data_IF_126386947861
#
_entry.id   IF_126386947861
#
_cell.length_a   1.000
_cell.length_b   1.000
_cell.length_c   1.000
_cell.angle_alpha   90.00
_cell.angle_beta   90.00
_cell.angle_gamma   90.00
#
_symmetry.space_group_name_H-M   'P 1'
#
loop_
_entity.id
_entity.type
_entity.pdbx_description
1 polymer ?
#
# COMPACT_ATOMS: atom_id res chain seq x y z
N UNK A 1 69.62 -30.20 44.00
CA UNK A 1 69.06 -28.72 44.16
C UNK A 1 68.53 -28.32 42.90
N UNK A 2 67.02 -28.34 42.58
CA UNK A 2 66.30 -28.48 41.68
C UNK A 2 66.03 -27.11 41.58
N UNK A 3 66.13 -26.34 40.05
CA UNK A 3 65.56 -24.84 39.73
C UNK A 3 65.00 -25.19 38.29
N UNK A 4 63.87 -25.16 38.21
CA UNK A 4 62.84 -24.44 37.37
C UNK A 4 62.84 -24.35 35.99
N UNK A 5 61.56 -24.58 35.19
CA UNK A 5 61.79 -24.72 34.15
C UNK A 5 60.44 -24.73 33.20
N UNK A 6 59.11 -24.61 33.74
CA UNK A 6 57.75 -25.55 31.81
C UNK A 6 58.22 -24.16 31.00
N UNK A 7 58.08 -24.78 29.70
CA UNK A 7 56.51 -24.66 29.27
C UNK A 7 55.70 -25.29 28.49
N UNK A 8 54.57 -25.57 28.19
CA UNK A 8 53.70 -25.18 27.39
C UNK A 8 53.75 -26.62 26.27
N UNK A 9 52.11 -26.73 26.29
CA UNK A 9 51.74 -27.09 25.08
C UNK A 9 51.82 -28.73 24.11
N UNK A 10 51.18 -29.71 24.08
CA UNK A 10 50.95 -30.65 23.45
C UNK A 10 49.70 -30.78 23.65
N UNK A 11 48.66 -31.57 22.00
CA UNK A 11 47.52 -31.79 21.78
C UNK A 11 47.42 -33.57 22.47
N UNK A 12 46.44 -33.75 21.71
CA UNK A 12 45.85 -35.21 22.06
C UNK A 12 45.31 -35.77 23.29
N UNK A 13 43.22 -35.73 23.32
CA UNK A 13 42.94 -36.26 22.37
C UNK A 13 42.29 -37.56 23.11
N UNK A 14 41.35 -38.01 23.11
CA UNK A 14 40.26 -39.07 23.61
C UNK A 14 38.76 -39.25 24.04
N UNK A 15 38.00 -39.66 23.04
CA UNK A 15 36.87 -39.80 22.96
C UNK A 15 36.40 -40.31 24.30
N UNK A 16 34.95 -40.16 24.91
CA UNK A 16 34.35 -41.45 25.24
C UNK A 16 32.89 -40.56 25.55
N UNK A 17 32.01 -41.05 24.38
CA UNK A 17 30.48 -41.51 24.67
C UNK A 17 29.43 -40.61 25.72
N UNK A 18 28.62 -40.30 24.71
CA UNK A 18 26.92 -40.02 25.02
C UNK A 18 26.10 -41.03 25.34
N UNK A 19 26.04 -41.41 26.45
CA UNK A 19 24.27 -41.81 26.87
C UNK A 19 23.33 -40.73 27.36
N UNK A 20 22.35 -41.39 27.50
CA UNK A 20 21.05 -39.65 26.63
C UNK A 20 19.92 -40.04 27.81
N UNK A 21 19.57 -38.80 28.98
CA UNK A 21 19.21 -38.39 29.58
C UNK A 21 17.77 -38.55 29.22
N UNK A 22 16.77 -39.92 29.47
CA UNK A 22 15.31 -39.62 29.14
C UNK A 22 14.52 -38.77 29.77
N UNK A 23 13.90 -37.65 28.93
CA UNK A 23 12.76 -37.60 28.79
C UNK A 23 11.98 -37.94 30.53
N UNK A 24 12.03 -36.51 31.27
CA UNK A 24 10.55 -36.27 32.08
C UNK A 24 9.51 -34.87 31.56
N UNK A 25 9.02 -35.68 30.82
CA UNK A 25 8.21 -34.17 29.84
C UNK A 25 6.95 -33.38 31.40
N UNK A 26 7.25 -32.75 31.82
CA UNK A 26 6.23 -32.03 32.32
C UNK A 26 5.92 -30.70 31.17
N UNK A 27 5.47 -31.29 30.79
CA UNK A 27 4.68 -30.14 29.65
C UNK A 27 4.38 -28.78 30.07
N UNK A 28 5.44 -27.84 30.65
CA UNK A 28 5.24 -26.32 30.77
C UNK A 28 4.33 -25.84 29.95
N UNK A 29 2.98 -25.88 30.37
CA UNK A 29 2.28 -24.12 29.41
C UNK A 29 2.71 -23.47 29.70
N UNK A 30 4.08 -23.44 29.17
CA UNK A 30 4.65 -21.58 28.85
C UNK A 30 3.01 -20.59 27.74
N UNK A 31 2.92 -19.87 29.22
CA UNK A 31 2.20 -18.70 28.71
C UNK A 31 2.96 -17.62 27.65
N UNK A 32 3.75 -18.18 26.41
CA UNK A 32 4.08 -17.70 25.25
C UNK A 32 3.14 -17.50 24.63
N UNK A 33 1.99 -17.25 23.94
CA UNK A 33 1.95 -16.82 23.06
C UNK A 33 1.09 -15.47 23.22
N UNK A 34 1.33 -14.63 24.24
CA UNK A 34 1.38 -12.99 24.11
C UNK A 34 1.97 -12.94 22.90
N UNK A 35 2.67 -13.50 21.71
CA UNK A 35 2.88 -13.07 20.62
C UNK A 35 2.72 -11.57 20.48
N UNK A 36 3.46 -10.50 20.20
CA UNK A 36 3.09 -9.13 20.45
C UNK A 36 3.23 -9.03 18.25
N UNK A 37 2.08 -9.99 18.24
CA UNK A 37 1.74 -9.28 16.58
C UNK A 37 0.37 -8.73 16.44
N UNK A 38 0.74 -7.33 15.97
CA UNK A 38 0.12 -6.24 14.93
C UNK A 38 -1.16 -6.92 14.72
N UNK A 39 -1.56 -8.00 14.61
CA UNK A 39 -2.73 -8.47 14.28
C UNK A 39 -3.88 -7.47 14.66
N UNK A 40 -4.30 -7.16 13.29
CA UNK A 40 -5.85 -6.05 13.75
C UNK A 40 -6.82 -6.85 14.35
N UNK A 41 -7.09 -6.55 15.46
CA UNK A 41 -8.40 -6.95 16.28
C UNK A 41 -9.45 -6.80 15.52
N UNK A 42 -10.16 -7.97 15.25
CA UNK A 42 -11.39 -8.16 14.65
C UNK A 42 -12.55 -7.40 15.46
N UNK A 43 -13.23 -6.78 14.48
CA UNK A 43 -14.68 -5.59 14.76
C UNK A 43 -15.19 -6.37 16.12
N UNK A 44 -15.63 -7.99 15.89
CA UNK A 44 -16.82 -8.29 16.78
C UNK A 44 -15.96 -8.49 18.33
N UNK A 45 -14.48 -8.48 18.37
CA UNK A 45 -13.46 -8.30 19.60
C UNK A 45 -13.38 -6.82 20.26
N UNK A 46 -13.30 -6.08 19.05
CA UNK A 46 -13.49 -3.66 19.81
C UNK A 46 -14.67 -4.14 20.23
N UNK A 47 -15.91 -4.55 19.77
CA UNK A 47 -17.40 -4.45 20.24
C UNK A 47 -16.99 -5.07 21.70
N UNK A 48 -16.90 -6.35 22.19
CA UNK A 48 -16.26 -6.97 23.25
C UNK A 48 -15.80 -6.17 24.23
N UNK A 49 -14.37 -6.06 23.75
CA UNK A 49 -13.99 -4.48 24.68
C UNK A 49 -14.72 -3.79 25.87
N UNK A 50 -15.26 -2.81 24.73
CA UNK A 50 -16.29 -1.66 24.54
C UNK A 50 -17.59 -2.41 26.28
N UNK A 51 -18.02 -3.15 25.51
CA UNK A 51 -19.35 -3.97 26.86
C UNK A 51 -18.71 -4.47 27.83
N UNK A 52 -17.14 -4.87 27.90
CA UNK A 52 -16.93 -5.47 29.21
C UNK A 52 -15.92 -4.34 29.84
N UNK A 53 -15.92 -3.29 28.97
CA UNK A 53 -15.56 -1.81 30.07
C UNK A 53 -16.57 -1.46 30.74
N UNK A 54 -18.17 -1.42 30.30
CA UNK A 54 -19.02 -0.81 30.07
C UNK A 54 -19.59 -1.88 31.89
N UNK A 55 -19.47 -2.84 31.60
CA UNK A 55 -19.47 -3.80 33.22
C UNK A 55 -18.11 -4.30 34.03
N UNK A 56 -17.54 -2.97 33.79
CA UNK A 56 -16.23 -2.70 34.54
C UNK A 56 -15.53 -3.51 34.92
N UNK A 57 -15.21 -4.65 34.15
CA UNK A 57 -13.72 -5.07 34.15
C UNK A 57 -12.45 -4.70 33.83
N UNK A 58 -11.87 -4.85 34.92
CA UNK A 58 -9.95 -4.55 34.60
C UNK A 58 -10.05 -4.48 33.32
N UNK A 59 -8.71 -3.74 32.57
CA UNK A 59 -8.29 -3.87 31.42
C UNK A 59 -7.51 -5.27 31.07
N UNK A 60 -6.91 -5.94 32.30
CA UNK A 60 -5.92 -7.57 32.14
C UNK A 60 -6.88 -8.51 32.14
N UNK A 61 -8.42 -8.39 32.80
CA UNK A 61 -9.53 -9.14 32.89
C UNK A 61 -9.92 -8.90 31.16
N UNK A 62 -10.09 -7.95 30.64
CA UNK A 62 -10.73 -7.95 29.12
C UNK A 62 -9.90 -8.53 28.42
N UNK A 63 -8.73 -8.22 28.45
CA UNK A 63 -7.48 -8.86 27.76
C UNK A 63 -7.40 -10.24 27.71
N UNK A 64 -7.55 -10.59 28.59
CA UNK A 64 -7.77 -12.35 28.78
C UNK A 64 -8.94 -12.90 28.25
N UNK A 65 -9.70 -11.77 28.51
CA UNK A 65 -11.17 -12.52 27.89
C UNK A 65 -11.32 -12.65 26.03
N UNK A 66 -10.17 -11.82 25.44
CA UNK A 66 -9.98 -11.27 24.30
C UNK A 66 -8.95 -11.96 23.26
N UNK A 67 -8.11 -12.50 24.22
CA UNK A 67 -6.91 -12.96 24.24
C UNK A 67 -5.85 -11.79 23.26
N UNK A 68 -5.97 -10.48 23.84
CA UNK A 68 -5.34 -9.78 23.94
C UNK A 68 -4.38 -8.78 24.91
N UNK A 69 -3.59 -7.83 24.42
CA UNK A 69 -2.69 -7.21 25.72
C UNK A 69 -3.21 -6.13 26.77
N UNK A 70 -3.08 -6.07 27.45
CA UNK A 70 -3.94 -4.73 27.68
C UNK A 70 -3.43 -3.58 27.49
N UNK A 71 -2.42 -3.47 26.89
CA UNK A 71 -2.37 -2.25 26.16
C UNK A 71 -2.92 -2.16 24.83
N UNK A 72 -3.62 -3.12 24.12
CA UNK A 72 -4.52 -2.81 22.96
C UNK A 72 -5.58 -2.71 23.57
N UNK A 73 -6.33 -2.99 24.75
CA UNK A 73 -7.33 -3.09 24.99
C UNK A 73 -7.95 -1.41 25.86
N UNK A 74 -6.73 -1.03 26.43
CA UNK A 74 -6.56 0.76 26.93
C UNK A 74 -6.81 1.39 25.43
N UNK A 75 -5.97 1.27 24.65
CA UNK A 75 -5.75 2.23 23.27
C UNK A 75 -7.38 1.57 22.74
N UNK A 76 -8.35 0.45 22.81
CA UNK A 76 -9.37 0.76 22.62
C UNK A 76 -10.39 1.62 23.32
N UNK A 77 -9.97 1.19 24.28
CA UNK A 77 -11.35 1.83 25.10
C UNK A 77 -10.82 3.68 25.28
N UNK A 78 -10.09 3.71 25.16
CA UNK A 78 -9.16 5.47 24.95
C UNK A 78 -9.78 5.92 23.54
N UNK A 79 -9.89 4.99 22.93
CA UNK A 79 -9.98 5.66 20.85
C UNK A 79 -11.92 5.77 21.02
N UNK A 80 -12.75 4.82 21.97
CA UNK A 80 -14.21 4.61 22.05
C UNK A 80 -14.63 5.90 22.52
N UNK A 81 -13.68 6.47 24.01
CA UNK A 81 -14.53 7.72 24.77
C UNK A 81 -13.75 8.83 23.88
N UNK A 82 -12.90 8.74 22.75
CA UNK A 82 -12.37 10.28 21.72
C UNK A 82 -13.79 10.09 20.53
N UNK A 83 -14.04 9.03 20.03
CA UNK A 83 -14.74 8.97 18.78
C UNK A 83 -15.78 8.32 18.57
N UNK A 84 -16.17 7.26 19.78
CA UNK A 84 -17.65 7.01 19.78
C UNK A 84 -17.84 5.60 18.67
N UNK A 85 -16.63 5.20 18.44
CA UNK A 85 -16.80 4.21 17.22
C UNK A 85 -15.85 3.52 17.43
N UNK A 86 -16.40 1.81 17.07
CA UNK A 86 -15.34 0.85 17.31
C UNK A 86 -14.69 0.44 15.72
N UNK A 87 -15.19 1.02 15.18
CA UNK A 87 -15.06 1.01 13.62
C UNK A 87 -13.55 1.14 13.38
N UNK A 88 -12.68 1.09 12.34
CA UNK A 88 -11.61 1.31 11.92
C UNK A 88 -11.80 2.71 11.01
N UNK A 89 -11.04 3.43 11.23
CA UNK A 89 -10.42 4.75 10.28
C UNK A 89 -10.33 4.54 8.93
N UNK A 90 -10.80 4.59 8.11
CA UNK A 90 -10.61 4.44 6.55
C UNK A 90 -9.33 4.40 6.28
N UNK A 91 -8.19 3.96 5.29
CA UNK A 91 -7.27 4.34 5.21
C UNK A 91 -7.28 5.02 4.43
N UNK A 92 -6.49 6.80 4.89
CA UNK A 92 -6.95 7.80 3.56
C UNK A 92 -6.00 7.44 3.06
N UNK A 93 -6.05 7.55 1.84
CA UNK A 93 -4.37 7.31 0.78
C UNK A 93 -3.60 8.90 0.77
N UNK A 94 -2.69 8.35 0.07
CA UNK A 94 -0.86 9.33 0.70
C UNK A 94 -1.92 10.50 -0.95
N UNK A 95 -1.65 11.88 -0.25
CA UNK A 95 -1.72 12.63 -0.95
C UNK A 95 -1.21 12.78 -2.70
N UNK A 96 -2.04 13.06 -3.60
CA UNK A 96 -1.63 12.54 -4.93
C UNK A 96 -0.82 13.23 -5.54
N UNK A 97 0.22 12.95 -6.31
CA UNK A 97 1.31 14.23 -6.86
C UNK A 97 0.71 14.70 -8.17
N UNK A 98 -0.58 14.26 -8.56
CA UNK A 98 -1.18 15.18 -9.50
C UNK A 98 -2.45 16.10 -8.96
N UNK A 99 -2.54 16.89 -9.30
CA UNK A 99 -3.89 17.75 -8.40
C UNK A 99 -4.67 17.33 -9.65
N UNK A 100 -6.25 17.40 -9.00
CA UNK A 100 -7.72 17.30 -10.17
C UNK A 100 -7.57 18.09 -11.03
N UNK A 101 -6.81 19.51 -11.66
CA UNK A 101 -6.77 19.84 -12.52
C UNK A 101 -5.91 19.61 -14.00
N UNK A 102 -4.48 19.33 -13.07
CA UNK A 102 -4.08 18.36 -14.06
C UNK A 102 -4.42 17.30 -14.29
N UNK A 103 -4.83 16.52 -13.50
CA UNK A 103 -5.67 15.06 -14.31
C UNK A 103 -6.08 15.33 -15.15
N UNK A 104 -7.13 16.40 -15.73
CA UNK A 104 -8.36 16.79 -16.58
C UNK A 104 -7.93 17.09 -17.54
N UNK A 105 -6.33 17.84 -17.70
CA UNK A 105 -5.40 18.66 -18.78
C UNK A 105 -4.99 17.35 -19.38
N UNK A 106 -4.60 16.18 -18.26
CA UNK A 106 -4.01 14.79 -19.05
C UNK A 106 -4.68 13.98 -19.39
N UNK A 107 -6.13 14.21 -19.04
CA UNK A 107 -7.37 13.59 -19.93
C UNK A 107 -7.58 14.51 -21.11
N UNK A 108 -7.84 15.16 -21.14
CA UNK A 108 -8.34 16.49 -22.31
C UNK A 108 -6.86 16.55 -23.51
N UNK A 109 -5.77 16.50 -23.09
CA UNK A 109 -4.53 16.12 -24.26
C UNK A 109 -4.67 14.84 -24.89
N UNK A 110 -5.12 13.44 -24.17
CA UNK A 110 -4.95 12.32 -24.54
C UNK A 110 -6.41 11.93 -25.81
N UNK A 111 -7.08 12.53 -25.22
CA UNK A 111 -8.72 12.46 -26.03
C UNK A 111 -8.44 13.50 -27.39
N UNK A 112 -8.07 14.39 -27.21
CA UNK A 112 -8.33 15.54 -28.50
C UNK A 112 -7.18 15.05 -29.14
N UNK A 113 -5.97 15.01 -28.64
CA UNK A 113 -4.49 14.24 -29.89
C UNK A 113 -4.67 12.35 -28.94
N UNK A 114 -5.35 11.51 -29.88
CA UNK A 114 -4.93 10.11 -29.89
C UNK A 114 -3.66 10.13 -29.81
N UNK A 115 -2.57 10.55 -30.69
CA UNK A 115 -1.45 10.07 -31.27
C UNK A 115 -0.47 10.99 -29.95
N UNK A 116 -0.52 11.90 -28.83
CA UNK A 116 -0.30 12.36 -28.09
C UNK A 116 1.23 11.43 -27.36
N UNK A 117 2.36 11.07 -26.89
CA UNK A 117 2.66 10.11 -25.69
C UNK A 117 2.60 10.87 -24.71
N UNK A 118 3.27 9.57 -23.78
CA UNK A 118 3.04 10.00 -22.17
C UNK A 118 4.01 10.83 -22.16
N UNK A 119 5.00 10.92 -22.96
CA UNK A 119 6.13 11.57 -22.16
C UNK A 119 6.10 13.20 -22.88
N UNK A 120 5.45 13.49 -24.16
CA UNK A 120 5.36 14.65 -24.23
C UNK A 120 3.83 15.59 -23.48
N UNK A 121 3.39 14.76 -22.96
CA UNK A 121 2.27 15.27 -21.74
C UNK A 121 3.25 15.61 -20.56
N UNK A 122 3.93 14.42 -20.33
CA UNK A 122 4.45 15.18 -18.74
C UNK A 122 5.59 16.54 -19.01
N UNK A 123 6.30 16.11 -20.09
CA UNK A 123 7.02 17.42 -20.57
C UNK A 123 5.96 19.17 -20.56
N UNK A 124 4.69 18.75 -21.21
CA UNK A 124 4.03 19.65 -21.22
C UNK A 124 3.03 19.94 -19.87
N UNK A 125 2.86 19.33 -18.68
CA UNK A 125 2.29 19.73 -17.45
C UNK A 125 3.76 19.93 -16.62
N UNK A 126 4.76 19.53 -17.02
CA UNK A 126 6.20 20.16 -16.33
C UNK A 126 6.27 21.55 -16.64
N UNK A 127 5.87 22.09 -18.02
CA UNK A 127 6.19 23.38 -18.42
C UNK A 127 4.82 24.60 -17.45
N UNK A 128 3.97 23.69 -17.46
CA UNK A 128 2.52 24.81 -16.95
C UNK A 128 3.14 24.97 -15.50
N UNK A 129 3.35 23.62 -14.71
CA UNK A 129 3.02 23.55 -13.39
C UNK A 129 4.06 24.00 -12.10
N UNK A 130 5.53 23.72 -12.96
CA UNK A 130 6.11 23.71 -12.36
C UNK A 130 7.03 22.62 -11.32
N UNK A 131 6.24 21.67 -11.41
CA UNK A 131 6.37 20.32 -10.85
C UNK A 131 6.79 18.96 -12.26
N UNK A 132 7.89 17.97 -11.57
CA UNK A 132 7.86 17.23 -12.78
C UNK A 132 7.18 16.03 -12.35
N UNK A 133 6.12 15.83 -13.09
CA UNK A 133 5.81 14.49 -13.52
C UNK A 133 6.35 13.63 -13.86
N UNK A 134 6.63 12.32 -13.41
CA UNK A 134 7.04 11.05 -13.96
C UNK A 134 5.89 10.67 -15.16
N UNK A 135 6.80 9.69 -16.17
CA UNK A 135 6.09 9.67 -17.51
C UNK A 135 5.18 8.33 -17.38
N UNK A 136 5.35 7.81 -16.22
CA UNK A 136 4.65 6.85 -14.95
C UNK A 136 3.77 6.82 -14.63
N UNK A 137 3.88 7.94 -13.81
CA UNK A 137 2.43 8.73 -12.96
C UNK A 137 1.55 8.60 -14.26
N UNK A 138 1.83 9.50 -15.65
CA UNK A 138 1.02 9.88 -16.69
C UNK A 138 0.58 8.32 -17.18
N UNK A 139 1.39 7.61 -17.29
CA UNK A 139 1.08 6.41 -18.18
C UNK A 139 -0.33 5.54 -17.27
N UNK A 140 0.11 5.35 -15.89
CA UNK A 140 -1.06 4.80 -14.80
C UNK A 140 -2.45 6.21 -14.89
N UNK A 141 -2.01 7.06 -14.79
CA UNK A 141 -3.38 8.12 -14.83
C UNK A 141 -4.28 7.69 -16.02
N UNK A 142 -3.86 7.64 -17.14
CA UNK A 142 -4.41 7.16 -18.40
C UNK A 142 -4.76 5.84 -18.25
N UNK A 143 -3.52 4.82 -17.61
CA UNK A 143 -4.80 3.28 -17.76
C UNK A 143 -5.26 3.53 -16.87
N UNK A 144 -6.28 4.40 -15.30
CA UNK A 144 -7.03 4.20 -14.63
C UNK A 144 -8.42 4.93 -15.37
N UNK A 145 -7.95 5.57 -16.01
CA UNK A 145 -9.37 6.39 -17.18
C UNK A 145 -9.21 5.43 -18.29
N UNK A 146 -8.82 4.51 -18.81
CA UNK A 146 -9.01 3.59 -20.05
C UNK A 146 -8.37 3.84 -21.29
N UNK A 147 -7.53 5.19 -21.30
CA UNK A 147 -6.99 5.64 -21.98
C UNK A 147 -5.42 5.14 -22.71
N UNK A 148 -5.57 4.39 -23.66
CA UNK A 148 -4.17 3.38 -24.46
C UNK A 148 -4.16 4.18 -26.00
N UNK A 149 -2.77 4.12 -25.74
CA UNK A 149 -2.58 4.36 -27.55
C UNK A 149 -3.33 3.05 -28.51
N UNK A 150 -4.12 3.87 -28.87
CA UNK A 150 -4.76 3.14 -30.65
C UNK A 150 -3.82 2.59 -31.51
N UNK A 151 -3.65 1.44 -31.97
CA UNK A 151 -3.72 0.95 -33.31
C UNK A 151 -4.40 1.70 -34.51
N UNK A 152 -3.73 2.50 -34.99
CA UNK A 152 -4.62 2.88 -35.88
C UNK A 152 -4.77 2.01 -37.04
N UNK A 153 -6.64 2.27 -37.35
CA UNK A 153 -7.00 0.72 -38.69
C UNK A 153 -6.14 1.45 -39.59
N UNK A 154 -5.78 0.20 -40.31
CA UNK A 154 -5.48 0.44 -42.03
C UNK A 154 -6.28 1.36 -42.68
N UNK A 155 -6.47 2.39 -42.73
CA UNK A 155 -7.23 3.25 -43.79
C UNK A 155 -6.26 4.58 -43.89
N UNK A 156 -6.14 4.29 -45.70
CA UNK A 156 -5.59 5.93 -45.79
C UNK A 156 -5.65 6.75 -44.89
N UNK A 157 -4.71 7.55 -44.63
CA UNK A 157 -4.46 8.39 -43.73
C UNK A 157 -5.07 9.73 -44.41
N UNK A 158 -6.29 10.51 -43.86
CA UNK A 158 -6.95 11.58 -44.19
C UNK A 158 -6.21 12.77 -43.93
N UNK A 159 -5.68 13.20 -44.86
CA UNK A 159 -4.85 14.68 -45.20
C UNK A 159 -5.92 15.51 -44.42
N UNK A 160 -4.81 16.61 -43.53
CA UNK A 160 -5.30 17.46 -42.72
C UNK A 160 -6.19 18.57 -43.78
N UNK A 161 -6.73 18.68 -45.13
CA UNK A 161 -7.44 19.23 -46.00
C UNK A 161 -9.06 18.56 -45.98
N UNK A 162 -8.88 17.30 -45.53
CA UNK A 162 -10.03 16.22 -45.48
C UNK A 162 -10.45 16.25 -44.22
N UNK A 163 -10.18 16.67 -43.06
CA UNK A 163 -10.70 16.90 -41.74
C UNK A 163 -10.88 18.36 -41.58
N UNK A 164 -10.19 19.20 -42.34
CA UNK A 164 -10.77 20.79 -42.46
C UNK A 164 -12.16 20.83 -43.35
N UNK A 165 -12.14 19.77 -44.52
CA UNK A 165 -13.77 19.67 -45.26
C UNK A 165 -14.89 19.53 -44.17
N UNK A 166 -14.73 18.90 -43.60
CA UNK A 166 -15.86 17.68 -42.62
C UNK A 166 -16.00 18.80 -41.74
N UNK A 167 -15.34 19.94 -40.85
CA UNK A 167 -15.60 20.88 -40.09
C UNK A 167 -16.27 21.97 -40.56
N UNK A 168 -15.93 22.50 -41.93
CA UNK A 168 -17.17 23.65 -42.95
C UNK A 168 -17.72 23.00 -43.95
N UNK A 169 -19.02 22.16 -43.47
CA UNK A 169 -20.00 22.40 -44.18
C UNK A 169 -20.03 23.87 -45.51
N UNK A 170 -19.47 23.38 -46.59
CA UNK A 170 -19.73 24.27 -47.32
C UNK A 170 -21.10 24.18 -48.12
N UNK A 171 -22.03 25.36 -47.51
CA UNK A 171 -22.75 25.99 -48.54
C UNK A 171 -22.78 26.11 -50.14
N UNK A 172 -22.51 25.26 -51.22
CA UNK A 172 -22.19 25.75 -52.50
C UNK A 172 -23.85 26.48 -52.95
N UNK A 173 -24.28 27.47 -53.29
CA UNK A 173 -25.54 28.00 -54.02
C UNK A 173 -25.66 26.88 -55.18
N UNK A 174 -26.67 26.91 -55.88
CA UNK A 174 -26.83 26.51 -57.11
C UNK A 174 -28.46 26.37 -57.11
N UNK A 175 -29.42 26.92 -57.80
CA UNK A 175 -30.55 26.87 -58.47
C UNK A 175 -30.60 27.82 -58.92
N UNK A 176 -30.17 27.67 -60.66
CA UNK A 176 -31.13 28.60 -61.57
C UNK A 176 -31.86 27.77 -62.32
N UNK A 177 -33.25 28.66 -62.52
CA UNK A 177 -34.00 27.91 -63.55
C UNK A 177 -34.40 29.13 -64.30
#
# INVERSE_FOLDING_TARGET
MFLAGHPSQGCFGLQSHCAPCYFSNQASFYPSDFTFTFVQVPQFNRRRIVVYRDWGLSFREIGSHVGRNQTTVIWICDRWMQEGTTDRRGRSHPPQCITSREDRQIVHMAVTDRSITSRTIAQHIDSVTHHSVSVRTIRCRLQQRGLSARRPLLGLPLTQNHRRSATNGVMKEGCVR
#
